data_IF_327412533885
#
_entry.id   IF_327412533885
#
_cell.length_a   1.000
_cell.length_b   1.000
_cell.length_c   1.000
_cell.angle_alpha   90.00
_cell.angle_beta   90.00
_cell.angle_gamma   90.00
#
_symmetry.space_group_name_H-M   'P 1'
#
loop_
_entity.id
_entity.type
_entity.pdbx_description
1 polymer ?
#
# COMPACT_ATOMS: atom_id res chain seq x y z
N UNK A 1 -14.46 -2.29 17.20
CA UNK A 1 -13.12 -1.89 16.90
C UNK A 1 -13.71 -1.15 15.17
N UNK A 2 -13.60 -0.14 15.49
CA UNK A 2 -13.89 0.86 14.29
C UNK A 2 -13.35 0.60 12.90
N UNK A 3 -13.96 0.27 12.03
CA UNK A 3 -13.48 0.34 10.59
C UNK A 3 -13.99 1.16 10.06
N UNK A 4 -12.72 2.41 10.16
CA UNK A 4 -13.32 3.42 8.92
C UNK A 4 -13.48 3.04 7.51
N UNK A 5 -13.07 2.13 7.43
CA UNK A 5 -13.05 1.84 5.28
C UNK A 5 -13.81 0.21 5.30
N UNK A 6 -15.34 0.43 5.94
CA UNK A 6 -16.03 -0.49 5.37
C UNK A 6 -16.53 -0.63 3.63
N UNK A 7 -16.44 -1.37 2.90
CA UNK A 7 -16.69 -0.90 1.60
C UNK A 7 -16.03 -0.30 0.53
N UNK A 8 -14.65 -0.22 1.28
CA UNK A 8 -13.64 0.23 0.11
C UNK A 8 -12.91 -0.90 -0.09
N UNK A 9 -12.08 -1.26 -1.75
CA UNK A 9 -11.32 -2.37 -2.13
C UNK A 9 -10.02 -0.91 -2.34
N UNK A 10 -8.77 -1.96 -2.60
CA UNK A 10 -7.74 -1.59 -2.60
C UNK A 10 -7.28 -2.33 -3.76
N UNK A 11 -6.85 -1.84 -4.91
CA UNK A 11 -6.79 -2.53 -6.19
C UNK A 11 -5.48 -2.09 -6.70
N UNK A 12 -4.61 -2.90 -7.04
CA UNK A 12 -2.91 -2.99 -7.71
C UNK A 12 -3.62 -3.41 -9.13
N UNK A 13 -3.19 -2.92 -10.21
CA UNK A 13 -3.34 -2.99 -11.75
C UNK A 13 -2.62 -3.21 -12.50
N UNK A 14 -3.12 -3.71 -13.88
CA UNK A 14 -2.19 -4.41 -14.61
C UNK A 14 -1.69 -3.66 -15.41
N UNK A 15 -1.73 -2.37 -15.50
CA UNK A 15 -1.29 -1.27 -16.53
C UNK A 15 0.27 -0.91 -16.20
N UNK A 16 0.22 -0.80 -15.22
CA UNK A 16 1.33 0.16 -14.66
C UNK A 16 2.09 -0.96 -13.82
N UNK A 17 1.44 -1.59 -13.01
CA UNK A 17 2.36 -2.76 -11.74
C UNK A 17 1.99 -4.33 -12.53
N UNK A 18 3.01 -3.82 -13.68
CA UNK A 18 3.68 -4.83 -14.52
C UNK A 18 3.87 -6.50 -14.07
N UNK A 19 3.41 -7.07 -14.42
CA UNK A 19 3.80 -8.73 -14.26
C UNK A 19 2.80 -8.99 -12.77
N UNK A 20 2.36 -8.25 -12.44
CA UNK A 20 1.79 -8.34 -10.86
C UNK A 20 0.16 -7.99 -10.85
N UNK A 21 -0.35 -7.22 -11.09
CA UNK A 21 -1.71 -6.73 -11.28
C UNK A 21 -2.01 -7.31 -12.14
N UNK A 22 -3.59 -7.79 -12.49
CA UNK A 22 -4.35 -8.09 -13.32
C UNK A 22 -5.39 -7.10 -13.97
N UNK A 23 -5.77 -6.23 -12.82
CA UNK A 23 -7.17 -5.17 -12.80
C UNK A 23 -7.32 -4.59 -14.06
N UNK A 24 -8.28 -4.83 -14.64
CA UNK A 24 -8.52 -3.51 -16.17
C UNK A 24 -9.19 -2.21 -14.89
N UNK A 25 -9.07 -0.79 -15.05
CA UNK A 25 -9.90 0.18 -14.34
C UNK A 25 -11.20 0.11 -14.37
N UNK A 26 -11.52 0.01 -15.60
CA UNK A 26 -13.25 -0.25 -16.13
C UNK A 26 -13.78 -1.42 -15.47
N UNK A 27 -13.33 -2.59 -15.67
CA UNK A 27 -14.01 -3.88 -14.87
C UNK A 27 -14.04 -3.88 -13.41
N UNK A 28 -12.64 -3.61 -13.12
CA UNK A 28 -12.71 -3.13 -11.57
C UNK A 28 -13.61 -2.29 -11.15
N UNK A 29 -14.08 -1.21 -11.38
CA UNK A 29 -14.65 -0.25 -10.73
C UNK A 29 -16.20 -0.65 -11.64
N UNK A 30 -16.58 -1.85 -12.40
CA UNK A 30 -17.64 -1.72 -12.51
C UNK A 30 -18.07 -3.34 -11.53
N UNK A 31 -16.75 -3.74 -11.00
CA UNK A 31 -17.29 -4.98 -10.03
C UNK A 31 -17.52 -4.33 -8.83
N UNK A 32 -16.88 -3.21 -8.21
CA UNK A 32 -17.42 -2.67 -6.83
C UNK A 32 -18.48 -1.97 -6.92
N UNK A 33 -19.00 -1.54 -8.43
CA UNK A 33 -20.55 -0.89 -8.40
C UNK A 33 -21.40 -2.52 -8.05
N UNK A 34 -21.22 -3.56 -8.62
CA UNK A 34 -21.98 -4.55 -8.64
C UNK A 34 -21.96 -5.20 -7.26
N UNK A 35 -20.83 -5.33 -6.76
CA UNK A 35 -20.71 -5.52 -4.66
C UNK A 35 -21.26 -4.74 -3.92
N UNK A 36 -22.44 -3.43 -4.45
CA UNK A 36 -22.36 -2.64 -3.51
C UNK A 36 -21.26 -1.55 -2.78
N UNK A 37 -20.60 -1.87 -3.43
CA UNK A 37 -19.52 -1.03 -2.68
C UNK A 37 -19.31 0.61 -3.18
N UNK A 38 -19.02 1.58 -2.52
CA UNK A 38 -19.60 2.95 -2.70
C UNK A 38 -17.89 3.57 -2.70
N UNK A 39 -17.03 3.23 -2.71
CA UNK A 39 -15.60 3.79 -2.88
C UNK A 39 -14.54 2.36 -3.14
N UNK A 40 -13.42 2.82 -4.32
CA UNK A 40 -12.45 2.36 -4.47
C UNK A 40 -11.06 2.94 -4.32
N UNK A 41 -9.85 1.98 -3.87
CA UNK A 41 -8.53 2.98 -3.92
C UNK A 41 -7.87 2.45 -5.18
N UNK A 42 -6.94 2.89 -5.70
CA UNK A 42 -5.91 3.20 -6.53
C UNK A 42 -4.30 2.74 -5.42
N UNK A 43 -3.69 1.63 -5.84
CA UNK A 43 -2.74 1.66 -5.17
C UNK A 43 -1.60 1.04 -5.93
N UNK A 44 -1.02 1.73 -7.04
CA UNK A 44 -0.27 0.84 -7.96
C UNK A 44 1.35 0.80 -7.63
N UNK A 45 1.94 -0.17 -7.92
CA UNK A 45 3.40 -0.50 -7.34
C UNK A 45 4.09 0.56 -7.89
N UNK A 46 4.82 1.78 -6.72
CA UNK A 46 5.76 2.46 -7.02
C UNK A 46 4.80 4.05 -8.07
N UNK A 47 4.20 3.68 -8.63
CA UNK A 47 3.47 4.66 -9.59
C UNK A 47 2.57 5.30 -9.48
N UNK A 48 2.13 6.71 -10.29
CA UNK A 48 0.59 6.90 -10.35
C UNK A 48 0.00 7.04 -11.93
N UNK A 49 0.89 6.11 -12.51
CA UNK A 49 0.14 6.20 -14.37
C UNK A 49 -1.53 6.31 -14.56
N UNK A 50 -1.81 5.10 -13.62
CA UNK A 50 -3.37 4.98 -13.99
C UNK A 50 -4.10 5.82 -12.85
N UNK A 51 -3.74 7.11 -12.33
CA UNK A 51 -4.77 7.65 -11.56
C UNK A 51 -5.72 8.41 -12.28
N UNK A 52 -5.58 9.16 -13.49
CA UNK A 52 -6.14 9.82 -13.94
C UNK A 52 -7.53 9.23 -14.81
N UNK A 53 -6.65 7.87 -15.46
CA UNK A 53 -8.14 7.22 -16.05
C UNK A 53 -9.06 6.64 -14.96
N UNK A 54 -8.09 6.28 -13.42
CA UNK A 54 -9.04 5.62 -12.20
C UNK A 54 -10.05 6.50 -12.16
N UNK A 55 -9.44 7.65 -11.87
CA UNK A 55 -10.18 8.71 -11.27
C UNK A 55 -12.14 9.42 -12.14
N UNK A 56 -11.35 9.49 -13.27
CA UNK A 56 -12.73 9.44 -13.91
C UNK A 56 -13.32 8.16 -14.66
N UNK A 57 -12.99 7.23 -14.03
CA UNK A 57 -13.69 5.88 -14.40
C UNK A 57 -14.75 5.62 -13.27
N UNK A 58 -14.59 5.69 -12.04
CA UNK A 58 -15.15 5.66 -10.26
C UNK A 58 -16.06 7.06 -11.00
N UNK A 59 -15.90 7.86 -11.18
CA UNK A 59 -16.37 9.52 -11.10
C UNK A 59 -17.50 9.23 -11.93
N UNK A 60 -17.53 8.38 -12.77
CA UNK A 60 -18.03 8.23 -14.15
C UNK A 60 -19.36 7.33 -13.35
N UNK A 61 -19.01 6.10 -13.23
CA UNK A 61 -19.93 4.94 -11.91
C UNK A 61 -20.52 5.44 -10.89
N UNK A 62 -20.08 6.36 -10.42
CA UNK A 62 -20.97 7.02 -8.86
C UNK A 62 -20.23 6.70 -7.68
N UNK A 63 -18.88 6.16 -8.28
CA UNK A 63 -17.92 5.40 -7.32
C UNK A 63 -16.81 6.70 -6.37
N UNK A 64 -16.91 6.66 -5.33
CA UNK A 64 -15.78 7.48 -5.03
C UNK A 64 -14.04 6.92 -4.98
N UNK A 65 -13.73 7.55 -6.18
CA UNK A 65 -12.08 7.34 -6.20
C UNK A 65 -11.19 7.72 -4.46
N UNK A 66 -10.91 6.68 -4.40
CA UNK A 66 -9.31 7.22 -3.20
C UNK A 66 -7.68 6.83 -4.40
N UNK A 67 -6.72 8.49 -4.16
CA UNK A 67 -6.01 8.14 -4.74
C UNK A 67 -5.06 7.97 -4.23
N UNK A 68 -4.13 6.54 -4.34
CA UNK A 68 -2.82 6.15 -3.92
C UNK A 68 -1.83 5.69 -4.92
N UNK A 69 -1.06 5.22 -3.85
CA UNK A 69 0.45 4.48 -4.14
C UNK A 69 0.75 3.69 -3.13
N UNK A 70 1.36 2.48 -3.37
CA UNK A 70 2.07 1.66 -3.19
C UNK A 70 3.62 2.06 -3.11
N UNK A 71 4.16 3.01 -2.11
CA UNK A 71 5.32 3.08 -2.66
C UNK A 71 6.69 2.06 -1.74
N UNK A 72 7.84 2.19 -2.25
CA UNK A 72 8.41 1.26 -2.30
C UNK A 72 9.84 2.25 -0.72
N UNK A 73 10.25 1.64 0.02
CA UNK A 73 10.95 2.31 1.21
C UNK A 73 11.73 1.69 1.30
N UNK A 74 13.51 2.32 1.53
CA UNK A 74 14.49 1.58 1.99
C UNK A 74 15.03 1.76 3.32
N UNK A 75 15.55 0.73 3.44
CA UNK A 75 15.39 0.16 4.61
C UNK A 75 16.62 1.46 5.50
N UNK A 76 17.38 2.40 4.75
CA UNK A 76 17.96 3.09 4.72
C UNK A 76 18.13 4.75 4.27
N UNK A 77 18.73 5.31 3.65
CA UNK A 77 19.13 6.64 3.23
C UNK A 77 18.45 5.93 1.20
N UNK A 78 17.87 6.79 0.47
CA UNK A 78 17.35 5.87 -0.92
C UNK A 78 18.39 6.27 -2.02
N UNK A 79 19.58 7.10 -1.59
CA UNK A 79 20.67 7.17 -1.85
C UNK A 79 21.41 5.92 -1.98
N UNK A 80 20.99 5.46 -0.92
CA UNK A 80 22.08 3.54 -0.46
C UNK A 80 21.97 2.71 -2.19
N UNK A 81 22.94 2.38 -2.76
CA UNK A 81 22.30 1.88 -3.42
C UNK A 81 23.42 0.49 -3.81
N UNK A 82 23.82 0.01 -2.40
CA UNK A 82 24.70 -1.06 -2.33
C UNK A 82 24.20 -2.33 -1.90
N UNK A 83 24.14 -3.54 -1.99
CA UNK A 83 23.35 -5.19 -1.82
C UNK A 83 23.45 -4.96 0.18
N UNK A 84 22.56 -4.40 0.66
CA UNK A 84 22.54 -4.81 2.04
C UNK A 84 21.47 -5.92 2.12
N UNK A 85 22.34 -7.28 2.36
CA UNK A 85 21.81 -8.48 2.69
C UNK A 85 20.69 -9.11 1.45
N UNK A 86 20.28 -10.35 1.66
CA UNK A 86 19.45 -11.15 0.40
C UNK A 86 18.31 -9.79 -0.07
N UNK A 87 18.34 -10.22 -1.40
CA UNK A 87 17.33 -9.65 -2.32
C UNK A 87 16.08 -8.79 -1.89
N UNK A 88 15.49 -9.54 -0.66
CA UNK A 88 14.21 -9.23 -0.04
C UNK A 88 14.35 -7.80 1.19
N UNK A 89 15.40 -7.42 1.21
CA UNK A 89 15.57 -6.44 2.07
C UNK A 89 16.05 -4.57 1.73
N UNK A 90 16.12 -4.89 0.32
CA UNK A 90 16.24 -3.82 -0.35
C UNK A 90 15.75 -2.36 -0.23
N UNK A 91 13.83 -2.89 0.22
CA UNK A 91 13.10 -2.36 0.22
C UNK A 91 11.31 -2.90 1.16
N UNK A 92 10.82 -1.95 1.76
CA UNK A 92 10.01 -2.63 2.43
C UNK A 92 8.49 -1.51 1.62
N UNK A 93 7.45 -2.09 1.93
CA UNK A 93 6.16 -1.74 0.71
C UNK A 93 5.39 -0.51 1.84
N UNK A 94 5.09 0.53 1.51
CA UNK A 94 4.24 1.49 2.60
C UNK A 94 2.74 1.90 1.11
N UNK A 95 1.61 1.71 2.19
CA UNK A 95 0.88 2.32 1.13
C UNK A 95 0.21 3.74 1.38
N UNK A 96 0.61 4.71 0.40
CA UNK A 96 0.34 5.50 0.42
C UNK A 96 -1.04 6.35 -0.06
N UNK A 97 -2.34 7.39 0.44
CA UNK A 97 -3.18 7.37 0.16
C UNK A 97 -3.61 9.02 0.13
N UNK A 98 -4.09 9.64 -0.76
CA UNK A 98 -4.59 11.34 -0.93
C UNK A 98 -5.05 11.37 -0.29
N UNK A 99 -5.28 12.21 1.23
CA UNK A 99 -6.84 12.44 1.84
C UNK A 99 -6.84 13.85 1.23
N UNK A 100 -6.74 14.85 0.57
CA UNK A 100 -6.92 16.00 -0.17
C UNK A 100 -5.58 16.34 -1.38
N UNK A 101 -6.34 17.56 -1.91
CA UNK A 101 -5.86 18.11 -2.97
C UNK A 101 -4.00 18.43 -2.73
N UNK A 102 -3.60 18.93 -1.44
CA UNK A 102 -1.97 19.10 -0.84
C UNK A 102 -1.68 17.67 -0.38
N UNK A 103 -2.48 16.53 0.00
CA UNK A 103 -2.17 15.35 -0.28
C UNK A 103 -1.91 14.56 -1.39
N UNK A 104 -2.44 15.01 -2.75
CA UNK A 104 -2.38 14.91 -3.98
C UNK A 104 -1.23 15.21 -4.59
N UNK A 105 -0.86 16.24 -4.32
CA UNK A 105 0.44 17.04 -4.76
C UNK A 105 1.69 16.04 -4.16
N UNK A 106 1.24 15.93 -2.71
CA UNK A 106 2.68 15.13 -1.45
C UNK A 106 2.91 13.97 -2.33
N UNK A 107 2.07 13.06 -2.37
CA UNK A 107 1.96 11.73 -3.38
C UNK A 107 2.68 11.71 -4.85
N UNK A 108 2.61 12.89 -5.19
CA UNK A 108 3.60 12.92 -6.90
C UNK A 108 4.72 13.45 -6.57
N UNK A 109 5.03 14.44 -5.05
CA UNK A 109 6.31 14.49 -4.85
C UNK A 109 7.24 13.31 -4.80
N UNK A 110 6.29 12.86 -4.11
CA UNK A 110 7.05 11.93 -3.14
C UNK A 110 7.68 10.25 -4.53
N UNK A 111 6.51 9.94 -5.06
CA UNK A 111 6.55 8.93 -5.90
C UNK A 111 7.79 9.32 -6.75
N UNK A 112 7.61 10.57 -7.38
CA UNK A 112 8.95 11.25 -8.16
C UNK A 112 10.43 11.56 -7.69
N UNK A 113 10.30 11.54 -6.63
CA UNK A 113 11.78 11.34 -6.26
C UNK A 113 12.34 10.45 -5.48
N UNK A 114 11.30 9.45 -5.35
CA UNK A 114 11.62 7.67 -5.62
C UNK A 114 12.52 7.13 -7.23
N UNK A 115 11.81 8.05 -8.27
CA UNK A 115 12.47 7.79 -9.37
C UNK A 115 13.54 8.83 -9.66
N UNK A 116 13.60 9.65 -9.26
CA UNK A 116 14.92 11.14 -9.43
C UNK A 116 15.88 10.39 -8.69
N UNK A 117 15.81 10.21 -7.70
CA UNK A 117 16.74 10.04 -6.45
C UNK A 117 16.75 8.51 -6.29
N UNK A 118 16.14 7.75 -6.09
CA UNK A 118 16.01 6.52 -5.04
C UNK A 118 15.95 5.27 -6.19
N UNK A 119 16.18 5.70 -6.95
CA UNK A 119 15.63 4.48 -8.36
C UNK A 119 17.27 3.47 -7.72
N UNK A 120 16.91 2.12 -7.51
CA UNK A 120 18.10 1.15 -6.89
C UNK A 120 16.83 -0.28 -7.36
N UNK A 121 16.72 -0.91 -8.33
CA UNK A 121 16.41 -2.15 -8.98
C UNK A 121 14.51 -1.46 -8.27
N UNK A 122 13.87 -0.57 -8.25
CA UNK A 122 12.52 -0.52 -7.63
C UNK A 122 12.96 1.64 -7.26
N UNK A 123 11.89 2.18 -7.83
CA UNK A 123 11.62 3.57 -7.24
C UNK A 123 11.85 3.66 -5.81
N UNK A 124 12.84 4.05 -4.83
CA UNK A 124 12.41 3.86 -3.49
C UNK A 124 12.32 5.18 -3.13
N UNK A 125 11.47 5.32 -1.93
CA UNK A 125 11.86 6.98 -0.97
C UNK A 125 12.45 6.23 -0.08
N UNK A 126 12.84 7.35 1.37
CA UNK A 126 12.89 7.25 2.43
C UNK A 126 12.37 7.82 3.54
N UNK A 127 12.65 7.83 4.73
CA UNK A 127 12.03 8.74 5.68
C UNK A 127 12.02 10.30 5.63
N UNK A 128 13.14 10.51 5.06
CA UNK A 128 13.51 12.15 5.32
C UNK A 128 12.33 12.66 3.95
N UNK A 129 12.35 11.77 2.61
CA UNK A 129 11.09 11.92 1.90
C UNK A 129 9.58 12.03 2.48
N UNK A 130 9.32 10.80 2.94
CA UNK A 130 8.18 11.15 3.80
C UNK A 130 7.67 12.17 4.70
N UNK A 131 8.86 12.41 5.95
CA UNK A 131 8.70 13.48 6.65
C UNK A 131 8.95 14.90 6.04
N UNK A 132 9.18 15.10 4.81
CA UNK A 132 9.30 16.20 3.97
C UNK A 132 7.88 16.51 3.86
N UNK A 133 6.51 15.27 3.36
CA UNK A 133 5.78 15.86 2.59
C UNK A 133 4.86 14.67 2.80
N UNK A 134 4.30 14.49 3.98
CA UNK A 134 3.19 14.14 5.14
C UNK A 134 2.50 14.82 5.04
N UNK A 135 2.08 15.97 4.89
CA UNK A 135 1.00 16.41 4.60
C UNK A 135 -0.07 15.99 4.24
N UNK A 136 -1.67 16.17 4.46
CA UNK A 136 -2.49 15.36 3.90
C UNK A 136 -2.50 14.34 3.25
N UNK A 137 -1.52 13.35 3.67
CA UNK A 137 -0.90 11.98 3.43
C UNK A 137 -1.80 10.68 4.98
N UNK A 138 -2.69 9.67 4.23
CA UNK A 138 -3.13 8.66 5.35
C UNK A 138 -2.14 7.46 4.37
N UNK A 139 -1.50 6.55 5.49
CA UNK A 139 -0.57 5.78 5.68
C UNK A 139 -0.92 4.68 6.20
N UNK A 140 -0.95 3.59 5.21
CA UNK A 140 -0.88 2.22 6.23
C UNK A 140 -0.17 1.27 5.56
N UNK A 141 0.55 0.34 7.47
CA UNK A 141 1.52 -0.57 7.29
C UNK A 141 1.92 -1.73 5.72
N UNK A 142 1.10 -1.77 4.83
CA UNK A 142 0.96 -2.76 3.80
C UNK A 142 0.31 -3.87 4.10
N UNK A 143 1.27 -4.84 2.75
CA UNK A 143 1.04 -6.40 3.29
C UNK A 143 2.37 -6.72 3.47
N UNK A 144 2.43 -8.15 3.70
CA UNK A 144 3.87 -8.85 4.46
C UNK A 144 5.42 -8.19 4.29
N UNK A 145 5.04 -7.72 3.12
CA UNK A 145 6.41 -6.86 2.67
C UNK A 145 6.43 -5.70 3.39
N UNK A 146 5.54 -4.77 4.19
CA UNK A 146 5.59 -4.26 5.01
C UNK A 146 6.81 -3.75 6.15
N UNK A 147 7.50 -3.00 6.65
CA UNK A 147 8.80 -2.98 7.39
C UNK A 147 8.21 -3.57 8.46
N UNK A 148 6.91 -3.03 9.31
CA UNK A 148 6.10 -3.80 10.14
C UNK A 148 5.98 -5.46 10.61
N UNK A 149 5.37 -5.77 9.36
CA UNK A 149 5.38 -7.04 9.15
C UNK A 149 6.53 -7.85 8.98
N UNK A 150 7.34 -7.30 8.65
CA UNK A 150 8.66 -8.52 8.09
C UNK A 150 9.13 -8.30 9.52
N UNK A 151 9.43 -7.21 10.58
CA UNK A 151 9.87 -7.77 11.70
C UNK A 151 8.99 -8.28 12.34
N UNK A 152 7.89 -8.17 12.67
CA UNK A 152 6.96 -9.20 13.47
C UNK A 152 7.28 -10.78 12.83
N UNK A 153 7.12 -11.38 11.83
CA UNK A 153 7.72 -12.43 10.85
C UNK A 153 8.93 -13.26 11.47
N UNK A 154 10.13 -11.66 11.48
CA UNK A 154 11.40 -12.25 12.19
C UNK A 154 11.60 -12.72 13.64
N UNK A 155 10.04 -12.10 13.59
CA UNK A 155 10.28 -12.27 15.45
C UNK A 155 10.75 -11.04 16.29
N UNK A 156 10.69 -10.11 15.42
CA UNK A 156 11.12 -9.06 16.09
C UNK A 156 10.15 -8.05 16.07
N UNK A 157 9.52 -8.69 17.10
CA UNK A 157 8.05 -7.74 17.46
C UNK A 157 8.00 -6.20 18.08
N UNK A 158 9.37 -5.73 18.56
CA UNK A 158 9.72 -4.53 19.41
C UNK A 158 9.99 -3.66 18.19
N UNK A 159 11.27 -4.28 17.57
CA UNK A 159 11.01 -3.07 16.29
C UNK A 159 9.63 -3.26 15.32
N UNK A 160 9.26 -4.22 14.90
CA UNK A 160 8.45 -3.66 14.16
C UNK A 160 6.91 -2.81 14.95
N UNK A 161 6.91 -2.31 16.21
CA UNK A 161 6.28 -1.60 16.87
C UNK A 161 6.95 -0.26 16.93
N UNK A 162 8.26 -0.45 17.05
CA UNK A 162 9.11 0.87 16.74
C UNK A 162 8.65 1.71 15.64
N UNK A 163 8.97 0.67 14.16
CA UNK A 163 8.26 1.26 12.99
C UNK A 163 7.13 1.94 12.75
N UNK A 164 6.10 0.95 13.21
CA UNK A 164 4.57 1.57 12.97
C UNK A 164 5.01 2.76 14.36
N UNK A 165 5.34 3.04 15.32
CA UNK A 165 5.43 4.42 15.92
C UNK A 165 6.28 5.46 15.17
N UNK A 166 6.96 4.94 14.90
CA UNK A 166 7.76 6.27 13.89
C UNK A 166 6.75 6.81 12.72
N UNK A 167 6.28 5.88 11.83
CA UNK A 167 5.20 6.29 11.08
C UNK A 167 3.82 7.23 11.18
N UNK A 168 3.66 6.45 12.37
CA UNK A 168 2.50 7.52 13.05
C UNK A 168 2.88 8.73 13.21
N UNK A 169 4.42 9.13 14.13
CA UNK A 169 5.01 10.35 14.35
C UNK A 169 4.97 11.01 12.92
N UNK A 170 5.29 10.36 11.87
CA UNK A 170 5.56 10.84 10.39
C UNK A 170 4.37 11.64 10.28
N UNK A 171 3.19 10.88 9.94
CA UNK A 171 1.70 11.13 9.21
C UNK A 171 0.58 11.28 10.56
N UNK A 172 0.97 11.48 11.96
CA UNK A 172 0.07 11.57 12.36
C UNK A 172 -1.11 10.86 13.30
N UNK A 173 -1.57 11.54 14.26
CA UNK A 173 -2.59 10.37 14.49
C UNK A 173 -3.83 10.38 13.73
N UNK A 174 -3.94 9.55 13.50
CA UNK A 174 -5.58 9.08 12.44
C UNK A 174 -4.60 9.46 11.25
N UNK A 175 -3.99 9.55 10.77
CA UNK A 175 -3.57 9.78 9.71
C UNK A 175 -2.35 8.16 9.10
N UNK A 176 -2.02 7.15 10.07
CA UNK A 176 -1.03 5.98 9.88
C UNK A 176 -1.97 4.94 11.02
N UNK A 177 -2.36 3.57 9.75
CA UNK A 177 -2.94 2.52 10.64
C UNK A 177 -2.40 1.41 9.89
N UNK A 178 -2.61 0.54 10.79
CA UNK A 178 -1.86 -0.92 11.17
C UNK A 178 -2.90 -1.85 10.13
N UNK A 179 -2.20 -2.52 8.93
CA UNK A 179 -3.31 -2.99 7.81
C UNK A 179 -3.50 -4.63 8.10
N UNK A 180 -4.19 -5.21 8.27
CA UNK A 180 -5.14 -6.35 8.36
C UNK A 180 -5.51 -6.59 6.80
N UNK A 181 -4.58 -7.74 6.51
CA UNK A 181 -5.04 -8.39 5.67
C UNK A 181 -5.44 -10.31 5.58
N UNK A 182 -6.46 -10.33 5.06
CA UNK A 182 -6.74 -11.96 5.16
C UNK A 182 -6.91 -12.83 3.99
N UNK A 183 -5.80 -13.33 3.26
CA UNK A 183 -6.32 -14.45 2.30
C UNK A 183 -5.78 -15.95 2.13
N UNK A 184 -6.45 -16.41 3.57
CA UNK A 184 -5.85 -17.49 4.37
C UNK A 184 -4.57 -18.20 4.23
N UNK A 185 -3.26 -17.57 4.63
CA UNK A 185 -1.90 -17.57 4.36
C UNK A 185 -1.50 -17.59 5.92
N UNK A 186 -0.97 -18.79 6.84
CA UNK A 186 -0.64 -18.69 7.97
C UNK A 186 0.23 -17.75 8.53
N UNK A 187 1.52 -16.96 7.67
CA UNK A 187 2.11 -15.93 7.72
C UNK A 187 1.29 -14.64 8.22
N UNK A 188 -0.10 -14.11 7.53
CA UNK A 188 -1.19 -12.99 7.72
C UNK A 188 -1.68 -13.36 8.91
N UNK A 189 -2.20 -14.54 8.92
CA UNK A 189 -2.63 -14.96 10.49
C UNK A 189 -1.67 -14.53 11.79
N UNK A 190 -0.49 -15.03 11.67
CA UNK A 190 0.35 -14.59 12.57
C UNK A 190 0.83 -13.32 12.61
N UNK A 191 0.95 -12.72 11.53
CA UNK A 191 1.15 -10.99 11.38
C UNK A 191 -0.37 -10.21 12.06
N UNK A 192 -1.15 -10.37 11.78
CA UNK A 192 -2.83 -10.29 12.61
C UNK A 192 -2.99 -9.71 13.53
N UNK A 193 -2.46 -11.38 14.61
CA UNK A 193 -2.53 -11.34 15.58
C UNK A 193 -1.83 -10.28 16.60
N UNK A 194 -0.49 -10.13 15.95
CA UNK A 194 0.65 -9.48 16.75
C UNK A 194 0.15 -7.72 16.28
N UNK A 195 -0.67 -7.63 15.05
CA UNK A 195 -1.08 -6.57 15.05
C UNK A 195 -2.58 -5.34 15.63
N UNK A 196 -2.97 -6.93 16.13
CA UNK A 196 -4.20 -6.78 16.94
C UNK A 196 -3.38 -5.98 18.45
N UNK A 197 -2.44 -6.63 18.48
CA UNK A 197 -1.94 -6.70 20.25
C UNK A 197 -1.14 -5.23 20.18
N UNK A 198 -0.40 -4.84 19.04
CA UNK A 198 0.29 -3.81 18.69
C UNK A 198 -0.74 -2.37 18.64
N UNK A 199 -2.07 -2.74 18.18
CA UNK A 199 -3.11 -1.63 17.82
C UNK A 199 -3.89 -1.20 19.47
N UNK A 200 -4.11 -2.32 20.33
CA UNK A 200 -4.08 -2.16 21.77
C UNK A 200 -3.09 -1.46 22.53
N UNK A 201 -1.56 -1.44 22.16
CA UNK A 201 -0.78 -1.07 23.07
C UNK A 201 -0.42 0.19 22.66
N UNK A 202 -0.53 0.37 21.06
CA UNK A 202 -0.08 1.85 20.94
C UNK A 202 -1.40 3.12 20.71
N UNK A 203 -2.39 2.13 20.52
CA UNK A 203 -3.96 3.36 20.24
C UNK A 203 -3.67 3.30 18.86
N UNK A 204 -2.77 3.08 18.06
CA UNK A 204 -2.99 2.96 16.55
C UNK A 204 -3.73 2.43 15.80
N UNK A 205 -4.72 3.30 15.11
CA UNK A 205 -6.07 2.54 14.44
C UNK A 205 -5.74 0.95 13.37
N UNK A 206 -7.00 -0.13 13.30
CA UNK A 206 -6.52 -0.94 12.22
C UNK A 206 -7.05 -0.65 11.08
N UNK A 207 -7.23 -1.15 9.95
CA UNK A 207 -7.85 -0.84 8.40
C UNK A 207 -7.79 -2.34 8.27
N UNK A 208 -9.02 -2.90 7.49
CA UNK A 208 -8.40 -4.25 6.34
C UNK A 208 -8.70 -3.89 5.06
N UNK A 209 -8.07 -4.65 4.74
CA UNK A 209 -8.01 -4.22 2.82
C UNK A 209 -7.87 -5.88 2.12
N UNK A 210 -8.13 -5.79 1.35
CA UNK A 210 -8.37 -7.37 0.42
C UNK A 210 -6.72 -7.43 -0.54
N UNK A 211 -6.14 -6.22 -0.83
CA UNK A 211 -5.34 -6.29 -1.34
C UNK A 211 -4.98 -6.57 -3.19
N UNK A 212 -6.11 -6.36 -3.46
CA UNK A 212 -6.22 -7.25 -4.81
C UNK A 212 -5.74 -6.81 -5.93
N UNK A 213 -5.32 -8.16 -6.85
CA UNK A 213 -4.90 -8.13 -7.92
C UNK A 213 -5.39 -8.57 -8.83
N UNK A 214 -6.91 -9.27 -8.90
CA UNK A 214 -7.18 -9.67 -10.18
C UNK A 214 -8.95 -9.39 -10.00
N UNK A 215 -9.59 -9.16 -10.65
CA UNK A 215 -11.28 -8.76 -10.30
C UNK A 215 -12.27 -9.45 -10.11
N UNK A 216 -11.70 -10.72 -10.94
CA UNK A 216 -13.08 -11.92 -10.63
C UNK A 216 -12.16 -13.25 -10.07
N UNK A 217 -12.64 -14.07 -9.78
CA UNK A 217 -12.36 -15.38 -8.84
C UNK A 217 -11.67 -16.23 -10.57
N UNK A 218 -12.46 -16.01 -11.49
CA UNK A 218 -11.81 -16.96 -12.47
C UNK A 218 -10.26 -16.60 -13.17
N UNK A 219 -10.03 -15.01 -12.90
CA UNK A 219 -8.87 -14.65 -13.22
C UNK A 219 -7.58 -14.99 -12.58
N UNK A 220 -7.80 -15.93 -11.50
CA UNK A 220 -6.58 -16.52 -10.51
C UNK A 220 -5.35 -17.47 -11.86
N UNK A 221 -6.21 -18.15 -12.65
CA UNK A 221 -5.37 -18.93 -13.50
C UNK A 221 -4.70 -17.76 -14.41
N UNK A 222 -5.04 -17.05 -15.22
CA UNK A 222 -4.32 -15.52 -16.38
C UNK A 222 -3.24 -15.06 -15.20
N UNK A 223 -4.06 -14.79 -13.74
CA UNK A 223 -2.92 -13.88 -12.83
C UNK A 223 -1.82 -15.54 -12.54
N UNK A 224 -1.80 -16.30 -12.38
CA UNK A 224 -0.67 -17.41 -12.58
C UNK A 224 0.14 -17.31 -12.92
N UNK A 225 -0.24 -17.26 -14.91
CA UNK A 225 0.81 -17.30 -16.08
C UNK A 225 1.25 -15.94 -15.91
N UNK A 226 0.73 -14.61 -15.32
CA UNK A 226 1.25 -13.68 -15.58
C UNK A 226 2.49 -13.74 -14.16
N UNK A 227 2.28 -14.24 -13.59
CA UNK A 227 3.62 -14.65 -12.42
C UNK A 227 4.60 -14.99 -12.53
N UNK A 228 4.35 -16.01 -13.35
CA UNK A 228 4.99 -17.36 -13.76
C UNK A 228 6.42 -16.17 -15.38
N UNK A 229 6.00 -15.02 -15.58
CA UNK A 229 6.69 -14.09 -16.15
C UNK A 229 8.16 -13.19 -15.49
N UNK A 230 7.64 -13.31 -14.28
CA UNK A 230 8.55 -12.50 -13.14
C UNK A 230 9.81 -13.22 -12.77
#
# INVERSE_FOLDING_TARGET
IGVRLVGSEMCIRDRYSLLDGSNKIKECVARVKELGMNSVAITDHGVMYGVIDFYRAAKAAGIKPVLGCEVYVAPGSRFDKEAVGSGDDRYYHLVLLAENDIGYHNLMKIVSRGFTEGYYYKPRVDIEVLQEFHEGIIALSACLAGEVQKNILRGMYEEGKAAALRYQDIFGKGNFFLELQDHGMQEQQIVNQSLLRMAQETGIELVATNDVHYTYAEDVKPHDILLCIQ
#
